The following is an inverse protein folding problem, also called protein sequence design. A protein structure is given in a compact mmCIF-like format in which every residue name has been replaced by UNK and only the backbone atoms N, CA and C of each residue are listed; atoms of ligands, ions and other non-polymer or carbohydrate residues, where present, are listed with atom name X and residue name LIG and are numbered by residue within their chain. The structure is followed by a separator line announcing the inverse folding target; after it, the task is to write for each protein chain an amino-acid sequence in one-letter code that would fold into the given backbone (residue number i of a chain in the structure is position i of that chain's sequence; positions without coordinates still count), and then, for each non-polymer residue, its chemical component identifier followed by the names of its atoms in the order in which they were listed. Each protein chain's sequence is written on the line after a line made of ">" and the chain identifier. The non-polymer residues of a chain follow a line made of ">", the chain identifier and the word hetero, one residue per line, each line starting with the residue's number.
data_IF_806266743019
#
_entry.id   IF_806266743019
#
_cell.length_a   1.000
_cell.length_b   1.000
_cell.length_c   1.000
_cell.angle_alpha   90.00
_cell.angle_beta   90.00
_cell.angle_gamma   90.00
#
_symmetry.space_group_name_H-M   'P 1'
#
loop_
_entity.id
_entity.type
_entity.pdbx_description
1 polymer ?
#
# COMPACT_ATOMS: atom_id res chain seq x y z
N UNK A 1 -10.09 24.25 -7.10
CA UNK A 1 -10.16 23.11 -6.19
C UNK A 1 -9.96 21.45 -7.34
N UNK A 2 -9.95 21.11 -8.29
CA UNK A 2 -9.70 19.96 -9.39
C UNK A 2 -8.46 19.78 -9.48
N UNK A 3 -7.56 20.83 -9.17
CA UNK A 3 -6.04 20.65 -9.67
C UNK A 3 -5.32 19.79 -8.87
N UNK A 4 -6.02 20.40 -7.34
CA UNK A 4 -5.18 19.23 -6.07
C UNK A 4 -5.54 18.24 -5.54
N UNK A 5 -6.87 17.77 -6.65
CA UNK A 5 -7.40 16.73 -5.80
C UNK A 5 -6.67 15.60 -6.91
N UNK A 6 -6.19 15.46 -8.11
CA UNK A 6 -5.56 15.16 -8.98
C UNK A 6 -4.04 14.96 -8.37
N UNK A 7 -3.09 15.73 -7.79
CA UNK A 7 -1.90 15.61 -7.18
C UNK A 7 -1.88 14.76 -6.42
N UNK A 8 -2.90 14.18 -5.58
CA UNK A 8 -3.07 13.69 -4.29
C UNK A 8 -3.57 12.06 -4.94
N UNK A 9 -4.11 11.84 -5.89
CA UNK A 9 -4.24 10.70 -6.29
C UNK A 9 -2.89 9.88 -7.01
N UNK A 10 -2.03 10.87 -8.06
CA UNK A 10 -0.74 10.51 -8.38
C UNK A 10 0.19 10.18 -6.61
N UNK A 11 0.29 11.34 -5.75
CA UNK A 11 0.56 10.36 -5.13
C UNK A 11 0.64 9.48 -4.21
N UNK A 12 -0.51 9.36 -4.18
CA UNK A 12 -1.09 7.87 -3.27
C UNK A 12 -0.89 6.62 -4.27
N UNK A 13 -0.67 7.07 -5.58
CA UNK A 13 -0.59 5.57 -6.23
C UNK A 13 0.93 5.75 -6.23
N UNK A 14 1.81 6.87 -6.03
CA UNK A 14 3.45 6.69 -6.40
C UNK A 14 3.98 6.02 -4.76
N UNK A 15 3.20 6.14 -3.62
CA UNK A 15 3.41 5.71 -2.26
C UNK A 15 3.33 4.35 -2.40
N UNK A 16 1.46 3.97 -3.25
CA UNK A 16 1.33 2.60 -3.02
C UNK A 16 2.11 1.49 -3.53
N UNK A 17 2.60 2.16 -4.89
CA UNK A 17 3.09 1.36 -5.74
C UNK A 17 4.89 0.79 -5.60
N UNK A 18 5.24 2.37 -4.57
CA UNK A 18 6.69 1.89 -4.01
C UNK A 18 6.79 1.13 -2.85
N UNK A 19 5.97 1.14 -1.77
CA UNK A 19 5.63 -0.05 -1.00
C UNK A 19 5.12 -1.35 -1.48
N UNK A 20 4.22 -1.64 -2.45
CA UNK A 20 3.36 -2.77 -2.78
C UNK A 20 4.98 -3.57 -3.29
N UNK A 21 5.59 -2.91 -4.33
CA UNK A 21 7.25 -3.20 -4.59
C UNK A 21 8.29 -3.53 -3.50
N UNK A 22 8.48 -3.03 -2.49
CA UNK A 22 9.22 -3.07 -1.72
C UNK A 22 8.74 -4.84 -0.67
N UNK A 23 7.85 -4.58 -0.48
CA UNK A 23 7.37 -5.76 0.37
C UNK A 23 7.02 -7.05 -0.62
N UNK A 24 6.53 -6.93 -1.90
CA UNK A 24 6.68 -8.18 -2.49
C UNK A 24 7.81 -9.24 -2.52
N UNK A 25 8.95 -7.93 -2.86
CA UNK A 25 10.09 -8.72 -2.69
C UNK A 25 10.62 -8.78 -1.46
N UNK A 26 10.07 -8.31 -0.52
CA UNK A 26 10.43 -9.30 0.71
C UNK A 26 9.77 -10.38 1.32
N UNK A 27 8.76 -10.77 0.77
CA UNK A 27 8.01 -12.07 1.14
C UNK A 27 8.13 -12.90 -0.74
N UNK A 28 9.01 -12.68 -1.19
CA UNK A 28 9.59 -13.74 -2.28
C UNK A 28 8.82 -13.47 -3.62
N UNK A 29 8.33 -12.41 -3.89
CA UNK A 29 7.55 -12.07 -4.84
C UNK A 29 7.65 -11.44 -6.10
N UNK A 30 7.57 -12.33 -7.31
CA UNK A 30 7.65 -11.47 -8.63
C UNK A 30 7.06 -10.36 -8.77
N UNK A 31 7.97 -9.45 -9.96
CA UNK A 31 6.70 -8.17 -9.58
C UNK A 31 5.78 -8.58 -10.59
N UNK A 32 5.77 -9.38 -11.36
CA UNK A 32 4.79 -10.26 -12.46
C UNK A 32 3.60 -10.38 -11.51
N UNK A 33 3.50 -10.83 -9.91
CA UNK A 33 2.53 -11.40 -9.17
C UNK A 33 1.33 -10.16 -8.82
N UNK A 34 0.40 -10.81 -9.58
CA UNK A 34 -1.01 -9.98 -9.65
C UNK A 34 -1.05 -9.97 -8.71
N UNK A 35 -2.23 -8.60 -8.43
CA UNK A 35 -2.99 -7.92 -7.11
C UNK A 35 -3.09 -8.78 -5.83
N UNK A 36 -3.85 -9.79 -6.34
CA UNK A 36 -4.42 -11.13 -5.03
C UNK A 36 -3.79 -11.54 -4.59
N UNK A 37 -2.40 -12.33 -5.37
CA UNK A 37 -1.53 -13.13 -4.72
C UNK A 37 -0.37 -12.04 -4.02
N UNK A 38 -0.20 -10.66 -4.12
CA UNK A 38 0.48 -9.86 -3.22
C UNK A 38 -0.50 -9.36 -1.96
N UNK A 39 -1.58 -9.53 -2.07
CA UNK A 39 -2.78 -9.04 -0.55
C UNK A 39 -2.08 -10.41 0.08
N UNK A 40 -2.71 -11.49 -0.22
CA UNK A 40 -2.28 -13.12 0.26
C UNK A 40 -1.13 -12.88 1.17
N UNK A 41 0.04 -12.42 0.09
CA UNK A 41 1.29 -12.94 0.68
C UNK A 41 1.59 -11.92 1.95
N UNK A 42 1.00 -10.88 2.07
CA UNK A 42 1.24 -9.36 2.96
C UNK A 42 0.22 -9.65 4.26
N UNK A 43 -0.81 -10.33 3.68
CA UNK A 43 -1.81 -10.57 4.95
C UNK A 43 -1.16 -11.82 5.68
N UNK A 44 -0.45 -12.84 5.19
CA UNK A 44 0.38 -13.95 5.92
C UNK A 44 1.10 -13.51 6.26
N UNK A 45 2.30 -12.45 5.93
CA UNK A 45 3.17 -11.94 6.23
C UNK A 45 3.36 -11.23 7.68
N UNK A 46 1.96 -10.74 7.92
CA UNK A 46 1.11 -9.42 8.63
C UNK A 46 0.47 -10.10 9.23
N UNK A 47 0.29 -9.37 10.37
CA UNK A 47 -1.01 -9.59 11.60
C UNK A 47 -2.48 -8.54 10.56
N UNK A 48 -2.26 -8.81 9.24
CA UNK A 48 -3.60 -7.70 8.91
C UNK A 48 -4.25 -8.53 7.89
N UNK A 49 -5.40 -8.29 7.86
CA UNK A 49 -6.83 -9.04 7.14
C UNK A 49 -6.28 -8.41 5.36
N UNK A 50 -6.71 -9.53 4.33
CA UNK A 50 -6.53 -9.28 3.56
C UNK A 50 -7.34 -8.31 2.67
N UNK A 51 -8.44 -7.96 3.43
CA UNK A 51 -9.07 -6.85 3.20
C UNK A 51 -8.65 -5.17 3.73
N UNK A 52 -8.28 -5.55 4.57
CA UNK A 52 -6.95 -4.25 5.24
C UNK A 52 -5.83 -3.78 4.08
N UNK A 53 -5.41 -4.58 3.83
CA UNK A 53 -4.06 -4.64 3.00
C UNK A 53 -4.89 -4.51 1.24
N UNK A 54 -5.99 -4.87 1.16
CA UNK A 54 -6.57 -4.37 -0.37
C UNK A 54 -6.93 -2.93 -0.33
N UNK A 55 -7.52 -2.54 0.75
CA UNK A 55 -8.02 -1.12 0.95
C UNK A 55 -6.87 0.03 1.33
N UNK A 56 -5.81 -0.47 1.78
CA UNK A 56 -4.71 0.10 1.55
C UNK A 56 -4.03 0.06 0.30
N UNK A 57 -3.79 -0.57 -0.45
CA UNK A 57 -2.89 -0.49 -1.70
C UNK A 57 -3.92 -0.36 -2.62
N UNK A 58 -5.23 -0.68 -2.54
CA UNK A 58 -5.61 -0.58 -3.63
C UNK A 58 -7.40 0.16 -3.67
N UNK A 59 -7.64 1.35 -2.36
CA UNK A 59 -8.36 1.94 -2.37
C UNK A 59 -8.36 3.44 -3.15
N UNK A 60 -9.70 3.76 -2.48
CA UNK A 60 -9.97 5.64 -3.44
C UNK A 60 -8.94 6.32 -2.52
N UNK A 61 -8.27 7.15 -3.69
CA UNK A 61 -7.43 8.26 -3.00
C UNK A 61 -7.49 9.23 -2.16
N UNK A 62 -6.53 9.55 -1.75
CA UNK A 62 -6.77 10.51 -0.40
C UNK A 62 -7.06 11.73 -1.02
N UNK A 63 -8.26 12.89 -0.59
CA UNK A 63 -8.46 13.88 -1.16
C UNK A 63 -7.72 15.48 -0.71
N UNK A 64 -7.50 14.96 0.75
CA UNK A 64 -6.19 16.18 1.13
C UNK A 64 -5.08 15.48 1.95
N UNK A 65 -4.37 16.64 2.49
CA UNK A 65 -3.16 16.43 2.83
C UNK A 65 -3.32 15.36 3.87
N UNK A 66 -4.12 15.31 4.95
CA UNK A 66 -3.96 14.50 5.89
C UNK A 66 -4.26 13.31 5.93
N UNK A 67 -5.46 12.86 4.45
CA UNK A 67 -5.65 11.85 4.11
C UNK A 67 -4.20 11.06 3.69
N UNK A 68 -3.49 11.79 3.17
CA UNK A 68 -2.20 11.52 1.39
C UNK A 68 -1.18 10.93 3.40
N UNK A 69 -1.14 11.58 4.27
CA UNK A 69 -0.03 11.58 4.96
C UNK A 69 -0.43 10.13 6.49
N UNK A 70 -1.78 9.79 6.38
CA UNK A 70 -2.83 8.64 7.10
C UNK A 70 -2.10 7.29 6.09
N UNK A 71 -2.59 7.62 5.25
CA UNK A 71 -1.87 6.50 3.80
C UNK A 71 -0.71 6.09 3.80
N UNK A 72 0.11 7.39 4.02
CA UNK A 72 1.25 7.15 4.17
C UNK A 72 2.25 6.35 5.32
N UNK A 73 1.92 6.91 6.56
CA UNK A 73 1.93 6.34 7.77
C UNK A 73 1.39 4.91 7.95
N UNK A 74 0.44 4.54 7.35
CA UNK A 74 -0.20 3.13 7.33
C UNK A 74 0.72 2.20 6.47
N UNK A 75 1.08 2.67 5.23
CA UNK A 75 1.92 2.08 4.38
C UNK A 75 3.49 1.80 5.16
N UNK A 76 3.84 2.29 5.60
CA UNK A 76 5.06 2.54 6.63
C UNK A 76 4.68 1.61 7.79
N UNK A 77 3.72 1.29 8.16
CA UNK A 77 3.42 0.19 9.24
C UNK A 77 3.69 -0.96 8.91
N UNK A 78 2.78 -1.15 7.81
CA UNK A 78 2.84 -2.41 6.95
C UNK A 78 4.15 -2.54 6.63
N UNK A 79 4.79 -2.25 5.86
CA UNK A 79 6.46 -2.63 5.43
C UNK A 79 7.24 -3.02 6.60
N UNK A 80 6.64 -1.80 7.77
CA UNK A 80 7.54 -2.96 9.23
C UNK A 80 7.30 -4.07 9.76
N UNK A 81 6.22 -3.96 9.77
CA UNK A 81 5.15 -5.51 10.35
C UNK A 81 6.20 -6.89 9.02
N UNK A 82 6.11 -6.26 8.16
CA UNK A 82 6.39 -7.27 7.13
C UNK A 82 8.07 -7.69 7.26
N UNK A 83 8.82 -6.41 7.67
CA UNK A 83 10.36 -6.69 8.29
C UNK A 83 10.41 -7.10 9.60
N UNK A 84 9.67 -7.42 10.48
CA UNK A 84 9.71 -7.98 11.59
C UNK A 84 9.37 -9.63 11.67
N UNK A 85 8.41 -9.73 10.58
CA UNK A 85 8.26 -11.41 10.28
C UNK A 85 9.59 -11.99 9.40
#
# INVERSE_FOLDING_TARGET
>A
LYRRSRSYGHAAAALRAGAASRSAARVGLPRSAGAPAVIEALARATAWSTEDVAALLYGPPPTDDSGLERLARRLDKLESEVHRS
#
